data_IF_570221037186
#
_entry.id   IF_570221037186
#
_cell.length_a   1.000
_cell.length_b   1.000
_cell.length_c   1.000
_cell.angle_alpha   90.00
_cell.angle_beta   90.00
_cell.angle_gamma   90.00
#
_symmetry.space_group_name_H-M   'P 1'
#
loop_
_entity.id
_entity.type
_entity.pdbx_description
1 polymer ?
#
# COMPACT_ATOMS: atom_id res chain seq x y z
N UNK A 1 17.91 1.08 -1.53
CA UNK A 1 16.79 0.87 -0.63
C UNK A 1 16.45 1.35 0.51
N UNK A 2 15.22 1.66 0.93
CA UNK A 2 14.76 2.89 1.79
C UNK A 2 15.06 1.58 3.60
N UNK A 3 15.91 1.92 3.92
CA UNK A 3 16.26 0.83 5.21
C UNK A 3 14.97 1.95 6.58
N UNK A 4 14.75 1.10 7.69
CA UNK A 4 13.72 1.64 8.61
C UNK A 4 14.96 1.60 9.72
N UNK A 5 15.73 2.90 9.84
CA UNK A 5 16.46 2.78 10.74
C UNK A 5 15.98 2.88 12.36
N UNK A 6 16.39 3.01 13.73
CA UNK A 6 15.53 3.18 15.28
C UNK A 6 15.45 5.03 15.05
N UNK A 7 16.65 5.32 14.58
CA UNK A 7 16.28 6.73 14.66
C UNK A 7 16.04 7.31 13.58
N UNK A 8 14.79 6.69 13.18
CA UNK A 8 14.14 7.61 11.83
C UNK A 8 13.02 8.04 12.82
N UNK A 9 12.85 9.70 12.61
CA UNK A 9 11.40 10.37 13.68
C UNK A 9 10.24 9.75 13.38
N UNK A 10 10.07 9.14 11.64
CA UNK A 10 8.66 8.56 11.41
C UNK A 10 9.00 7.18 10.91
N UNK A 11 8.12 6.22 11.76
CA UNK A 11 7.58 4.83 11.46
C UNK A 11 7.49 4.81 10.35
N UNK A 12 7.93 4.12 9.12
CA UNK A 12 7.36 3.39 8.22
C UNK A 12 7.10 1.64 7.82
N UNK A 13 5.80 1.45 7.03
CA UNK A 13 5.03 0.06 7.56
C UNK A 13 4.85 0.21 5.57
N UNK A 14 4.67 -0.77 5.62
CA UNK A 14 4.75 -1.57 4.10
C UNK A 14 3.21 -2.53 4.00
N UNK A 15 2.40 -2.04 3.19
CA UNK A 15 0.74 -2.60 2.81
C UNK A 15 1.33 -3.57 1.43
N UNK A 16 0.36 -4.66 1.57
CA UNK A 16 0.78 -5.57 0.16
C UNK A 16 0.07 -4.78 -0.94
N UNK A 17 0.13 -4.62 -2.40
CA UNK A 17 -0.25 -3.83 -3.39
C UNK A 17 0.83 -3.38 -4.56
N UNK A 18 1.88 -3.26 -4.49
CA UNK A 18 2.66 -3.36 -5.86
C UNK A 18 3.18 -4.59 -6.50
N UNK A 19 2.52 -5.66 -6.45
CA UNK A 19 3.01 -6.96 -6.94
C UNK A 19 1.74 -8.14 -7.01
N UNK A 20 1.27 -8.19 -8.33
CA UNK A 20 -0.14 -8.86 -8.98
C UNK A 20 -0.03 -9.96 -9.05
N UNK A 21 1.65 -10.46 -9.65
CA UNK A 21 1.68 -11.41 -10.44
C UNK A 21 2.77 -12.94 -9.88
N UNK A 22 3.01 -12.45 -8.16
CA UNK A 22 3.74 -12.95 -7.61
C UNK A 22 3.71 -13.35 -6.45
N UNK A 23 4.13 -13.99 -5.10
CA UNK A 23 4.18 -14.25 -3.89
C UNK A 23 2.62 -14.93 -3.47
N UNK A 24 2.39 -14.92 -2.22
CA UNK A 24 1.32 -15.48 -1.48
C UNK A 24 -0.13 -14.54 -2.27
N UNK A 25 -0.18 -13.83 -3.17
CA UNK A 25 -1.31 -13.62 -3.70
C UNK A 25 -1.23 -14.10 -5.33
N UNK A 26 -0.51 -14.25 -5.83
CA UNK A 26 -0.37 -14.80 -7.22
C UNK A 26 -1.77 -15.37 -7.95
N UNK A 27 -2.60 -16.09 -7.53
CA UNK A 27 -3.26 -16.81 -7.83
C UNK A 27 -4.70 -16.47 -7.46
N UNK A 28 -4.99 -15.32 -6.91
CA UNK A 28 -6.14 -14.63 -6.41
C UNK A 28 -6.55 -13.87 -7.95
N UNK A 29 -7.31 -13.26 -7.94
CA UNK A 29 -8.18 -12.87 -8.51
C UNK A 29 -8.19 -11.23 -8.57
N UNK A 30 -8.39 -10.41 -9.53
CA UNK A 30 -8.24 -9.00 -9.56
C UNK A 30 -8.86 -8.55 -8.11
N UNK A 31 -10.25 -8.94 -8.21
CA UNK A 31 -10.89 -8.66 -7.03
C UNK A 31 -10.73 -9.02 -5.50
N UNK A 32 -10.14 -10.20 -5.89
CA UNK A 32 -9.61 -11.21 -4.82
C UNK A 32 -8.51 -10.36 -3.81
N UNK A 33 -7.72 -9.96 -5.06
CA UNK A 33 -6.39 -9.47 -4.77
C UNK A 33 -6.35 -7.92 -4.02
N UNK A 34 -7.74 -7.25 -4.41
CA UNK A 34 -8.02 -5.95 -4.00
C UNK A 34 -8.71 -5.88 -2.13
N UNK A 35 -9.22 -6.82 -2.53
CA UNK A 35 -10.15 -7.20 -0.93
C UNK A 35 -8.68 -7.76 -0.15
N UNK A 36 -7.92 -8.49 -0.36
CA UNK A 36 -6.67 -8.70 0.41
C UNK A 36 -5.75 -7.45 0.88
N UNK A 37 -5.29 -7.05 -0.42
CA UNK A 37 -4.75 -5.20 0.45
C UNK A 37 -5.21 -4.79 0.80
N UNK A 38 -6.36 -4.56 0.60
CA UNK A 38 -7.27 -3.45 2.09
C UNK A 38 -7.68 -3.92 3.11
N UNK A 39 -8.14 -5.10 3.18
CA UNK A 39 -8.24 -5.96 4.50
C UNK A 39 -6.39 -5.98 5.62
N UNK A 40 -5.39 -6.30 4.49
CA UNK A 40 -4.18 -5.65 5.10
C UNK A 40 -3.29 -4.61 5.53
N UNK A 41 -3.94 -3.37 4.53
CA UNK A 41 -4.47 -2.38 5.16
C UNK A 41 -5.25 -1.88 6.27
N UNK A 42 -6.14 -2.03 6.54
CA UNK A 42 -7.14 -1.88 7.50
C UNK A 42 -6.63 -2.60 9.20
N UNK A 43 -6.22 -3.71 8.38
CA UNK A 43 -5.63 -4.33 10.04
C UNK A 43 -4.36 -3.42 10.63
N UNK A 44 -3.35 -3.70 9.77
CA UNK A 44 -2.11 -2.85 9.55
C UNK A 44 -2.57 -1.60 10.73
N UNK A 45 -3.65 -0.25 10.02
CA UNK A 45 -4.21 0.83 10.82
C UNK A 45 -4.96 0.41 12.05
N UNK A 46 -5.36 -0.44 12.24
CA UNK A 46 -5.70 -0.90 13.76
C UNK A 46 -4.83 -1.40 14.61
N UNK A 47 -3.61 -1.54 14.17
CA UNK A 47 -2.50 -1.75 15.44
C UNK A 47 -1.38 -1.24 15.50
N UNK A 48 -1.65 0.29 14.82
CA UNK A 48 -0.53 1.14 14.53
C UNK A 48 -0.83 2.38 15.39
N UNK A 49 -0.03 3.37 15.38
CA UNK A 49 -0.23 4.92 15.92
C UNK A 49 -1.19 5.36 14.40
N UNK A 50 -1.75 6.67 14.67
CA UNK A 50 -2.56 6.93 13.30
C UNK A 50 -1.29 7.47 12.40
N UNK A 51 -1.69 7.13 11.51
CA UNK A 51 -1.27 6.64 9.96
C UNK A 51 -0.93 8.41 9.57
N UNK A 52 -0.06 9.44 9.52
CA UNK A 52 -0.17 10.55 8.34
C UNK A 52 -0.16 10.48 7.23
N UNK A 53 0.49 9.52 6.49
CA UNK A 53 -0.07 9.78 4.74
C UNK A 53 0.62 7.99 4.45
N UNK A 54 0.02 7.45 3.11
CA UNK A 54 -0.14 6.61 2.42
C UNK A 54 0.66 7.19 1.51
N UNK A 55 2.00 6.61 1.07
CA UNK A 55 2.62 6.67 0.09
C UNK A 55 3.05 5.90 -1.63
N UNK A 56 2.48 5.86 -2.67
CA UNK A 56 2.56 4.94 -3.95
C UNK A 56 3.03 5.15 -4.86
N UNK A 57 3.76 4.74 -5.94
CA UNK A 57 4.29 5.26 -7.00
C UNK A 57 3.02 4.17 -7.80
N UNK A 58 2.62 4.57 -8.83
CA UNK A 58 1.17 4.17 -9.67
C UNK A 58 1.86 3.22 -10.26
N UNK A 59 3.03 3.35 -11.36
CA UNK A 59 3.60 2.31 -11.75
C UNK A 59 4.86 2.03 -10.93
N UNK A 60 5.19 1.09 -10.43
CA UNK A 60 6.65 0.71 -9.25
C UNK A 60 8.00 0.93 -10.25
N UNK A 61 8.80 1.69 -9.98
CA UNK A 61 9.99 1.50 -10.92
C UNK A 61 10.93 0.37 -10.63
N UNK A 62 11.79 0.88 -10.15
CA UNK A 62 12.93 0.16 -9.75
C UNK A 62 12.28 -1.06 -8.43
N UNK A 63 11.12 -0.81 -7.97
CA UNK A 63 10.06 -2.14 -7.53
C UNK A 63 9.66 -3.16 -8.19
N UNK A 64 10.22 -3.36 -9.50
CA UNK A 64 9.79 -4.51 -10.34
C UNK A 64 9.08 -4.29 -12.01
N UNK A 65 9.17 -3.26 -12.00
CA UNK A 65 7.90 -2.77 -13.11
C UNK A 65 6.64 -3.28 -13.22
N UNK A 66 5.97 -3.24 -12.18
CA UNK A 66 4.65 -3.42 -11.53
C UNK A 66 3.78 -2.50 -11.74
N UNK A 67 2.44 -3.00 -12.06
CA UNK A 67 1.44 -1.81 -11.70
C UNK A 67 0.65 -2.92 -10.85
N UNK A 68 -0.33 -2.65 -9.89
CA UNK A 68 -1.67 -2.87 -9.06
C UNK A 68 -2.65 -3.31 -10.25
N UNK A 69 -3.81 -3.99 -9.87
CA UNK A 69 -5.15 -4.22 -10.99
C UNK A 69 -5.46 -2.97 -10.69
N UNK A 70 -6.20 -2.44 -11.29
CA UNK A 70 -7.21 -1.38 -11.64
C UNK A 70 -8.22 -1.29 -10.21
N UNK A 71 -8.53 -0.47 -9.89
CA UNK A 71 -9.14 0.10 -8.67
C UNK A 71 -8.56 -0.09 -7.16
N UNK A 72 -7.47 -0.66 -6.85
CA UNK A 72 -6.63 -0.82 -5.89
C UNK A 72 -6.77 0.57 -5.07
N UNK A 73 -5.99 1.61 -5.81
CA UNK A 73 -5.38 2.77 -5.32
C UNK A 73 -7.00 3.43 -5.01
N UNK A 74 -8.13 3.15 -5.79
CA UNK A 74 -9.42 3.77 -5.38
C UNK A 74 -9.96 3.21 -3.89
N UNK A 75 -10.02 2.27 -3.52
CA UNK A 75 -9.91 1.08 -2.65
C UNK A 75 -9.32 1.59 -1.56
N UNK A 76 -7.97 1.88 -1.67
CA UNK A 76 -7.11 2.49 -0.71
C UNK A 76 -7.78 3.56 0.03
N UNK A 77 -8.07 4.57 -1.51
CA UNK A 77 -8.26 5.74 -1.01
C UNK A 77 -9.33 5.96 -0.45
N UNK A 78 -10.59 5.21 -0.34
CA UNK A 78 -11.78 5.01 0.12
C UNK A 78 -11.71 5.27 2.24
N UNK A 79 -10.21 3.73 2.17
CA UNK A 79 -9.62 3.51 3.63
C UNK A 79 -8.93 4.68 4.10
N UNK A 80 -8.49 5.49 3.37
CA UNK A 80 -7.40 6.92 3.47
C UNK A 80 -8.35 7.97 4.23
N UNK A 81 -9.47 8.14 3.49
CA UNK A 81 -10.68 8.93 3.78
C UNK A 81 -11.48 8.93 5.14
N UNK A 82 -11.53 8.06 5.35
CA UNK A 82 -12.75 7.16 6.74
C UNK A 82 -11.17 7.80 8.07
N UNK A 83 -9.98 7.72 7.84
CA UNK A 83 -9.00 7.77 8.17
C UNK A 83 -8.70 9.16 8.36
N UNK A 84 -8.75 10.08 7.56
CA UNK A 84 -8.43 11.34 7.74
C UNK A 84 -6.63 11.09 7.21
N UNK A 85 -6.20 10.00 6.66
CA UNK A 85 -4.68 9.42 6.26
C UNK A 85 -4.30 10.55 4.67
N UNK A 86 -3.18 11.26 4.40
CA UNK A 86 -3.00 11.05 3.12
C UNK A 86 -2.44 10.66 2.45
N UNK A 87 -3.18 11.09 0.76
CA UNK A 87 -2.34 9.89 -0.06
C UNK A 87 -1.44 10.81 -0.97
N UNK A 88 -0.30 9.83 -0.95
CA UNK A 88 0.86 10.82 -2.03
C UNK A 88 1.21 9.74 -3.14
N UNK A 89 0.66 10.40 -4.15
CA UNK A 89 1.02 9.85 -5.76
C UNK A 89 2.63 10.39 -5.72
N UNK A 90 3.77 9.34 -5.78
CA UNK A 90 5.21 9.38 -5.99
C UNK A 90 5.29 9.00 -7.51
N UNK A 91 5.19 10.31 -8.39
CA UNK A 91 5.54 10.57 -9.89
C UNK A 91 6.43 11.32 -10.26
N UNK A 92 7.54 10.98 -9.84
CA UNK A 92 8.85 11.24 -10.24
C UNK A 92 9.55 11.21 -12.02
#
# INVERSE_FOLDING_TARGET
AWSPTTLSPLQTLYVHGGVRTRGPYAELSDAQFIRACVADLEDLLGHTREAAALIAEPIQGVGGFTSPPDGLFAAFREVLDRHGILWISDEV
#
